data_IF_955897725986
#
_entry.id   IF_955897725986
#
_cell.length_a   1.000
_cell.length_b   1.000
_cell.length_c   1.000
_cell.angle_alpha   90.00
_cell.angle_beta   90.00
_cell.angle_gamma   90.00
#
_symmetry.space_group_name_H-M   'P 1'
#
loop_
_entity.id
_entity.type
_entity.pdbx_description
1 polymer ?
#
# COMPACT_ATOMS: atom_id res chain seq x y z
N UNK A 1 -25.30 0.61 27.77
CA UNK A 1 -25.67 -0.70 28.49
C UNK A 1 -24.26 -1.75 28.08
N UNK A 2 -24.17 -2.25 29.34
CA UNK A 2 -22.71 -2.95 29.29
C UNK A 2 -22.45 -4.00 30.23
N UNK A 3 -23.18 -5.37 29.53
CA UNK A 3 -23.02 -6.64 30.04
C UNK A 3 -21.87 -7.63 30.11
N UNK A 4 -21.07 -7.02 31.88
CA UNK A 4 -19.62 -7.76 31.94
C UNK A 4 -20.55 -9.19 32.48
N UNK A 5 -19.81 -10.35 32.10
CA UNK A 5 -20.37 -11.37 32.70
C UNK A 5 -19.42 -12.03 33.61
N UNK A 6 -18.96 -11.57 35.23
CA UNK A 6 -18.19 -12.93 35.67
C UNK A 6 -18.45 -14.52 35.15
N UNK A 7 -17.56 -15.08 35.12
CA UNK A 7 -17.55 -16.63 35.38
C UNK A 7 -16.52 -16.46 36.42
N UNK A 8 -16.82 -17.03 38.03
CA UNK A 8 -16.52 -17.39 38.49
C UNK A 8 -16.23 -18.90 38.42
N UNK A 9 -14.98 -19.57 38.89
CA UNK A 9 -15.12 -21.58 38.89
C UNK A 9 -14.82 -21.66 40.31
N UNK A 10 -15.95 -22.24 40.81
CA UNK A 10 -15.93 -22.83 42.37
C UNK A 10 -15.40 -24.02 42.47
N UNK A 11 -14.03 -24.42 42.63
CA UNK A 11 -13.53 -26.07 42.39
C UNK A 11 -13.81 -25.86 43.67
N UNK A 12 -14.91 -26.86 43.71
CA UNK A 12 -15.37 -27.08 45.36
C UNK A 12 -14.38 -29.42 45.53
N UNK A 13 -13.26 -29.22 46.42
CA UNK A 13 -12.21 -29.76 46.83
C UNK A 13 -12.90 -30.90 47.51
N UNK A 14 -13.17 -32.02 46.80
CA UNK A 14 -13.61 -33.70 47.84
C UNK A 14 -12.97 -34.65 48.27
N UNK A 15 -12.82 -34.43 49.38
CA UNK A 15 -12.51 -35.48 50.57
C UNK A 15 -11.63 -36.74 50.04
N UNK A 16 -10.65 -36.61 50.17
CA UNK A 16 -9.66 -37.83 50.50
C UNK A 16 -9.87 -39.07 51.67
N UNK A 17 -10.34 -39.77 51.29
CA UNK A 17 -10.92 -40.65 52.44
C UNK A 17 -10.15 -41.89 51.90
N UNK A 18 -9.23 -41.92 52.85
CA UNK A 18 -8.23 -42.96 53.46
C UNK A 18 -8.44 -44.21 54.24
N UNK A 19 -8.72 -45.03 53.67
CA UNK A 19 -9.49 -46.30 54.00
C UNK A 19 -8.68 -47.45 54.16
N UNK A 20 -8.49 -48.09 55.22
CA UNK A 20 -7.29 -49.32 55.67
C UNK A 20 -7.73 -50.38 54.90
N UNK A 21 -6.44 -51.17 54.99
CA UNK A 21 -6.55 -52.76 53.75
C UNK A 21 -7.51 -53.90 54.66
N UNK A 22 -8.02 -54.73 53.38
CA UNK A 22 -8.19 -55.87 53.73
C UNK A 22 -7.37 -56.71 52.08
N UNK A 23 -7.37 -58.05 52.19
CA UNK A 23 -6.90 -58.54 50.98
C UNK A 23 -7.81 -59.00 50.08
N UNK A 24 -9.06 -57.38 49.32
CA UNK A 24 -9.47 -57.36 48.10
C UNK A 24 -8.93 -57.69 47.19
N UNK A 25 -7.97 -58.22 46.65
CA UNK A 25 -6.99 -58.13 45.53
C UNK A 25 -7.97 -58.80 43.97
N UNK A 26 -8.80 -59.84 44.28
CA UNK A 26 -9.90 -60.38 42.92
C UNK A 26 -10.98 -59.59 42.93
N UNK A 27 -11.28 -58.70 43.56
CA UNK A 27 -12.93 -57.99 43.72
C UNK A 27 -12.68 -56.72 43.13
N UNK A 28 -11.34 -56.09 43.85
CA UNK A 28 -10.91 -54.62 43.06
C UNK A 28 -10.31 -54.68 41.89
N UNK A 29 -10.17 -55.62 41.42
CA UNK A 29 -9.22 -55.62 40.26
C UNK A 29 -10.52 -55.52 39.04
N UNK A 30 -11.39 -56.24 39.31
CA UNK A 30 -12.37 -55.88 38.09
C UNK A 30 -12.87 -54.72 38.44
N UNK A 31 -13.64 -53.93 39.22
CA UNK A 31 -13.67 -52.71 39.73
C UNK A 31 -13.09 -51.45 39.38
N UNK A 32 -11.90 -52.16 39.06
CA UNK A 32 -10.24 -51.07 38.93
C UNK A 32 -10.45 -51.17 37.19
N UNK A 33 -10.79 -51.88 36.62
CA UNK A 33 -11.22 -52.71 35.12
C UNK A 33 -12.05 -52.06 34.51
N UNK A 34 -13.26 -51.87 35.03
CA UNK A 34 -14.30 -51.32 34.77
C UNK A 34 -14.26 -50.10 35.20
N UNK A 35 -13.68 -48.93 36.39
CA UNK A 35 -13.34 -47.52 36.18
C UNK A 35 -12.54 -47.33 34.89
N UNK A 36 -11.51 -48.06 34.67
CA UNK A 36 -10.34 -47.68 33.59
C UNK A 36 -11.28 -47.25 32.23
N UNK A 37 -11.91 -48.76 32.11
CA UNK A 37 -13.20 -48.71 30.73
C UNK A 37 -13.83 -47.22 31.10
N UNK A 38 -14.85 -47.16 31.97
CA UNK A 38 -15.49 -45.96 31.86
C UNK A 38 -15.01 -44.90 31.57
N UNK A 39 -13.61 -44.41 32.22
CA UNK A 39 -12.63 -43.65 32.21
C UNK A 39 -12.16 -43.15 30.57
N UNK A 40 -11.58 -44.31 29.89
CA UNK A 40 -11.11 -44.24 28.63
C UNK A 40 -12.71 -44.29 27.52
N UNK A 41 -13.93 -44.48 27.94
CA UNK A 41 -15.35 -44.55 27.12
C UNK A 41 -15.14 -42.28 27.11
N UNK A 42 -15.44 -42.05 28.38
CA UNK A 42 -15.62 -40.81 28.90
C UNK A 42 -14.40 -39.71 28.09
N UNK A 43 -12.95 -39.97 28.08
CA UNK A 43 -12.36 -39.71 27.20
C UNK A 43 -12.49 -39.64 25.30
N UNK A 44 -12.85 -41.01 24.90
CA UNK A 44 -13.20 -41.13 23.64
C UNK A 44 -14.52 -39.86 23.16
N UNK A 45 -15.51 -39.99 24.11
CA UNK A 45 -16.93 -39.14 24.23
C UNK A 45 -16.75 -37.69 23.72
N UNK A 46 -15.75 -37.46 24.99
CA UNK A 46 -15.19 -35.98 25.01
C UNK A 46 -14.46 -36.00 23.85
N UNK A 47 -13.53 -36.81 22.98
CA UNK A 47 -12.91 -36.36 21.77
C UNK A 47 -13.75 -36.57 20.89
N UNK A 48 -15.03 -37.63 20.76
CA UNK A 48 -15.86 -37.04 19.63
C UNK A 48 -16.85 -35.72 19.41
N UNK A 49 -16.81 -35.19 20.79
CA UNK A 49 -18.07 -34.01 21.08
C UNK A 49 -17.22 -32.78 20.98
N UNK A 50 -15.70 -32.69 20.78
CA UNK A 50 -14.41 -31.98 20.86
C UNK A 50 -14.37 -32.32 19.14
N UNK A 51 -15.20 -32.97 18.25
CA UNK A 51 -14.32 -33.05 16.51
C UNK A 51 -13.40 -33.70 16.56
N UNK A 52 -12.86 -34.68 17.45
CA UNK A 52 -11.38 -35.79 16.66
C UNK A 52 -11.56 -36.44 15.87
N UNK A 53 -13.12 -37.01 15.92
CA UNK A 53 -12.98 -37.96 14.87
C UNK A 53 -13.34 -37.39 13.25
N UNK A 54 -13.37 -36.10 13.13
CA UNK A 54 -13.39 -35.58 12.06
C UNK A 54 -11.58 -35.26 11.65
N UNK A 55 -11.00 -34.58 12.45
CA UNK A 55 -9.71 -34.46 12.50
C UNK A 55 -8.45 -35.08 12.62
N UNK A 56 -8.44 -36.15 13.27
CA UNK A 56 -7.84 -37.87 13.80
C UNK A 56 -8.76 -38.86 13.25
N UNK A 57 -9.23 -39.31 12.41
CA UNK A 57 -10.11 -40.54 12.11
C UNK A 57 -9.62 -41.69 12.57
N UNK A 58 -8.25 -41.61 12.05
CA UNK A 58 -7.07 -43.05 12.69
C UNK A 58 -6.91 -42.37 13.96
N UNK A 59 -6.57 -41.95 14.67
CA UNK A 59 -6.31 -42.02 15.84
C UNK A 59 -7.82 -42.23 17.20
N UNK A 60 -8.60 -41.54 16.43
CA UNK A 60 -10.25 -42.10 17.51
C UNK A 60 -10.46 -43.80 17.10
N UNK A 61 -10.42 -43.91 16.01
CA UNK A 61 -9.98 -45.45 15.34
C UNK A 61 -9.43 -46.20 16.24
N UNK A 62 -7.66 -45.84 16.35
CA UNK A 62 -7.42 -46.55 17.47
C UNK A 62 -7.28 -46.95 19.04
N UNK A 63 -8.11 -45.59 19.26
CA UNK A 63 -8.86 -45.59 20.25
C UNK A 63 -9.87 -46.50 21.08
N UNK A 64 -10.49 -46.30 19.83
CA UNK A 64 -11.97 -47.12 20.06
C UNK A 64 -11.54 -48.94 19.72
N UNK A 65 -10.70 -49.02 19.12
CA UNK A 65 -9.74 -50.35 19.22
C UNK A 65 -9.36 -50.88 20.18
N UNK A 66 -8.81 -50.29 21.04
CA UNK A 66 -8.09 -50.62 22.15
C UNK A 66 -9.03 -50.96 23.40
N UNK A 67 -10.10 -49.77 22.86
CA UNK A 67 -11.08 -49.92 24.50
C UNK A 67 -11.95 -51.06 24.06
N UNK A 68 -12.00 -51.90 23.03
CA UNK A 68 -12.65 -52.84 22.76
C UNK A 68 -11.95 -53.95 22.86
N UNK A 69 -10.87 -54.09 23.10
CA UNK A 69 -9.48 -54.81 23.28
C UNK A 69 -9.48 -55.09 25.14
N UNK A 70 -9.66 -54.05 25.76
CA UNK A 70 -10.29 -53.99 27.16
C UNK A 70 -11.41 -54.70 27.44
N UNK A 71 -12.52 -54.35 26.60
CA UNK A 71 -13.85 -54.92 27.28
C UNK A 71 -13.63 -56.88 26.90
N UNK A 72 -13.10 -56.49 25.84
CA UNK A 72 -12.92 -58.51 25.78
C UNK A 72 -12.08 -59.09 26.96
N UNK A 73 -10.81 -58.24 27.22
CA UNK A 73 -9.94 -58.89 27.95
C UNK A 73 -10.71 -58.95 29.31
N UNK A 74 -11.63 -57.92 29.75
CA UNK A 74 -12.53 -58.09 30.62
C UNK A 74 -13.52 -59.00 30.92
N UNK A 75 -14.54 -59.51 29.74
CA UNK A 75 -15.04 -60.61 29.68
C UNK A 75 -14.39 -61.74 29.94
N UNK A 76 -12.80 -61.62 29.18
CA UNK A 76 -12.14 -62.79 29.39
C UNK A 76 -11.82 -63.33 30.87
N UNK A 77 -11.95 -62.43 31.64
CA UNK A 77 -11.34 -62.41 33.06
C UNK A 77 -10.08 -61.91 32.83
N UNK A 78 -9.17 -61.71 31.91
CA UNK A 78 -7.53 -60.42 31.94
C UNK A 78 -7.81 -59.48 32.49
N UNK A 79 -7.80 -59.22 33.72
CA UNK A 79 -8.01 -58.54 34.47
C UNK A 79 -7.14 -56.67 34.12
N UNK A 80 -5.85 -57.74 34.20
CA UNK A 80 -4.95 -56.77 34.61
C UNK A 80 -4.46 -56.11 33.18
N UNK A 81 -4.90 -57.05 31.95
CA UNK A 81 -4.76 -56.71 30.51
C UNK A 81 -5.64 -55.74 30.05
N UNK A 82 -6.85 -55.50 30.45
CA UNK A 82 -8.24 -54.80 30.35
C UNK A 82 -7.46 -53.53 30.85
N UNK A 83 -6.82 -53.57 32.03
CA UNK A 83 -6.58 -52.27 32.59
C UNK A 83 -5.27 -51.62 31.86
N UNK A 84 -4.62 -52.47 31.22
CA UNK A 84 -3.38 -51.89 30.38
C UNK A 84 -3.70 -51.64 29.17
N UNK A 85 -4.83 -52.08 28.29
CA UNK A 85 -5.82 -51.71 27.20
C UNK A 85 -6.41 -50.29 27.18
N UNK A 86 -7.74 -50.30 28.54
CA UNK A 86 -8.23 -49.17 27.84
C UNK A 86 -7.24 -47.57 29.18
N UNK A 87 -6.14 -48.52 29.26
CA UNK A 87 -4.95 -47.01 29.82
C UNK A 87 -4.16 -46.49 28.65
N UNK A 88 -4.35 -47.75 27.56
CA UNK A 88 -3.41 -47.32 26.42
C UNK A 88 -4.63 -46.38 25.50
N UNK A 89 -6.01 -47.11 25.48
CA UNK A 89 -7.54 -45.88 24.82
C UNK A 89 -7.34 -44.94 25.47
N UNK A 90 -7.22 -44.56 26.55
CA UNK A 90 -7.25 -43.32 27.20
C UNK A 90 -6.46 -42.44 26.95
N UNK A 91 -4.86 -42.71 26.50
CA UNK A 91 -3.84 -42.17 26.23
C UNK A 91 -3.70 -41.40 25.07
N UNK A 92 -4.25 -42.71 23.85
CA UNK A 92 -4.42 -42.06 22.50
C UNK A 92 -5.70 -41.33 22.16
N UNK A 93 -6.27 -41.12 23.22
CA UNK A 93 -7.87 -39.89 23.21
C UNK A 93 -7.55 -38.56 23.86
N UNK A 94 -6.39 -39.20 24.76
CA UNK A 94 -5.94 -37.37 25.22
C UNK A 94 -4.76 -36.82 24.45
N UNK A 95 -3.87 -38.02 23.62
CA UNK A 95 -3.16 -37.00 22.22
C UNK A 95 -3.51 -36.39 21.57
N UNK A 96 -5.00 -37.42 21.00
CA UNK A 96 -5.76 -36.91 20.05
C UNK A 96 -6.40 -35.99 20.44
N UNK A 97 -6.85 -35.84 21.61
CA UNK A 97 -7.58 -34.62 21.43
C UNK A 97 -6.28 -33.53 21.50
N UNK A 98 -5.39 -33.17 22.17
CA UNK A 98 -4.20 -32.10 22.51
C UNK A 98 -3.58 -31.86 20.72
N UNK A 99 -3.76 -32.70 20.19
CA UNK A 99 -3.32 -32.90 18.65
C UNK A 99 -4.29 -32.09 17.57
N UNK A 100 -6.06 -32.05 18.73
CA UNK A 100 -6.95 -31.65 17.33
C UNK A 100 -6.89 -30.16 17.96
N UNK A 101 -6.82 -30.43 19.04
CA UNK A 101 -6.67 -28.48 19.59
C UNK A 101 -5.67 -27.90 19.22
N UNK A 102 -4.40 -28.43 18.99
CA UNK A 102 -3.60 -27.35 17.69
C UNK A 102 -3.69 -27.50 16.60
N UNK A 103 -4.33 -28.46 15.96
CA UNK A 103 -4.56 -27.71 14.30
C UNK A 103 -6.17 -26.54 14.39
N UNK A 104 -6.85 -27.17 15.03
CA UNK A 104 -7.76 -25.72 15.56
C UNK A 104 -7.06 -24.60 15.42
N UNK A 105 -6.40 -24.60 16.51
CA UNK A 105 -5.45 -23.26 16.93
C UNK A 105 -4.82 -22.59 15.37
N UNK A 106 -4.19 -23.92 14.78
CA UNK A 106 -3.70 -23.15 13.07
C UNK A 106 -3.99 -22.80 12.20
N UNK A 107 -4.90 -23.46 11.93
CA UNK A 107 -6.01 -23.53 10.94
C UNK A 107 -6.52 -21.69 11.26
N UNK A 108 -7.09 -21.39 12.62
CA UNK A 108 -7.54 -20.18 13.01
C UNK A 108 -6.53 -18.99 12.49
N UNK A 109 -5.26 -19.61 12.88
CA UNK A 109 -4.28 -18.62 12.65
C UNK A 109 -3.81 -18.15 10.81
N UNK A 110 -4.04 -19.46 10.36
CA UNK A 110 -4.09 -19.66 9.23
C UNK A 110 -5.28 -18.53 8.46
N UNK A 111 -5.89 -18.36 8.26
CA UNK A 111 -7.65 -17.92 8.32
C UNK A 111 -7.66 -16.07 8.77
N UNK A 112 -7.10 -16.04 9.71
CA UNK A 112 -6.64 -14.73 10.15
C UNK A 112 -5.30 -14.34 9.16
N UNK A 113 -4.63 -14.83 9.17
CA UNK A 113 -3.50 -14.19 8.16
C UNK A 113 -3.97 -14.14 6.72
N UNK A 114 -4.66 -15.19 6.43
CA UNK A 114 -5.49 -14.90 4.90
C UNK A 114 -6.21 -13.68 4.92
N UNK A 115 -7.28 -13.42 5.74
CA UNK A 115 -7.80 -12.02 5.82
C UNK A 115 -7.13 -11.00 5.78
N UNK A 116 -5.86 -10.78 6.77
CA UNK A 116 -5.10 -9.96 6.85
C UNK A 116 -4.16 -9.65 5.33
N UNK A 117 -4.16 -10.29 4.69
CA UNK A 117 -3.48 -10.48 3.97
C UNK A 117 -4.72 -9.98 2.53
N UNK A 118 -5.44 -10.23 2.45
CA UNK A 118 -7.04 -9.93 1.56
C UNK A 118 -6.66 -8.38 1.85
N UNK A 119 -6.86 -7.87 2.92
CA UNK A 119 -7.12 -6.91 3.15
C UNK A 119 -5.76 -5.91 2.53
N UNK A 120 -4.87 -6.59 2.98
CA UNK A 120 -3.38 -5.55 2.37
C UNK A 120 -3.56 -5.73 0.52
N UNK A 121 -3.94 -6.60 0.06
CA UNK A 121 -4.76 -6.64 -1.20
C UNK A 121 -5.29 -5.41 -1.85
N UNK A 122 -6.48 -5.59 -0.91
CA UNK A 122 -7.62 -4.63 -1.23
C UNK A 122 -6.86 -3.02 -0.99
N UNK A 123 -6.27 -2.63 0.03
CA UNK A 123 -5.53 -1.53 -0.05
C UNK A 123 -4.35 -1.06 -1.01
N UNK A 124 -3.49 -2.25 -1.17
CA UNK A 124 -3.17 -1.57 -2.38
C UNK A 124 -3.45 -1.37 -3.90
N UNK A 125 -4.96 -2.65 -3.91
CA UNK A 125 -5.65 -1.66 -5.34
C UNK A 125 -6.33 -0.51 -4.84
N UNK A 126 -6.43 0.12 -4.09
CA UNK A 126 -7.30 1.03 -3.67
C UNK A 126 -5.77 2.05 -3.98
N UNK A 127 -4.74 2.14 -3.60
CA UNK A 127 -3.59 2.89 -3.72
C UNK A 127 -3.36 3.06 -5.02
N UNK A 128 -3.39 2.15 -6.22
CA UNK A 128 -3.06 1.67 -7.40
C UNK A 128 -3.76 2.60 -8.25
N UNK A 129 -5.43 2.78 -7.59
CA UNK A 129 -6.63 3.13 -8.34
C UNK A 129 -6.29 4.66 -8.23
N UNK A 130 -6.05 5.05 -6.97
CA UNK A 130 -5.56 6.92 -6.42
C UNK A 130 -4.40 7.09 -7.47
N UNK A 131 -3.49 6.07 -7.46
CA UNK A 131 -2.34 6.99 -8.18
C UNK A 131 -2.57 6.95 -9.72
N UNK A 132 -3.52 5.93 -10.54
CA UNK A 132 -3.97 6.27 -11.53
C UNK A 132 -4.82 7.17 -12.18
N UNK A 133 -6.08 7.71 -10.97
CA UNK A 133 -6.69 9.29 -11.41
C UNK A 133 -5.36 10.21 -11.26
N UNK A 134 -4.67 10.23 -10.52
CA UNK A 134 -4.05 11.16 -10.30
C UNK A 134 -3.01 11.43 -11.37
N UNK A 135 -2.48 10.34 -12.18
CA UNK A 135 -2.05 10.30 -13.68
C UNK A 135 -2.97 11.02 -14.77
N UNK A 136 -4.31 10.41 -14.38
CA UNK A 136 -4.99 11.26 -15.20
C UNK A 136 -5.22 12.46 -15.29
N UNK A 137 -5.62 13.03 -14.27
CA UNK A 137 -5.55 14.60 -13.86
C UNK A 137 -4.50 15.59 -14.36
N UNK A 138 -3.05 14.75 -14.08
CA UNK A 138 -1.88 15.63 -14.41
C UNK A 138 -1.77 15.50 -16.11
N UNK A 139 -2.42 14.36 -16.86
CA UNK A 139 -2.30 14.12 -18.44
C UNK A 139 -3.52 15.28 -18.93
N UNK A 140 -4.45 15.24 -18.10
CA UNK A 140 -5.74 16.51 -18.55
C UNK A 140 -5.00 17.80 -18.62
N UNK A 141 -4.32 18.18 -17.34
CA UNK A 141 -3.47 18.88 -16.78
C UNK A 141 -2.48 19.94 -17.98
N UNK A 142 -1.71 18.97 -18.34
CA UNK A 142 -1.16 19.39 -19.30
C UNK A 142 -1.63 19.67 -20.70
N UNK A 143 -2.48 18.66 -21.05
CA UNK A 143 -3.27 19.19 -22.34
C UNK A 143 -3.90 20.54 -22.14
N UNK A 144 -4.77 20.73 -21.26
CA UNK A 144 -5.24 21.96 -21.25
C UNK A 144 -3.83 23.46 -20.85
N UNK A 145 -3.03 23.04 -20.52
CA UNK A 145 -1.94 23.90 -20.76
C UNK A 145 -1.48 24.14 -21.78
N UNK A 146 -0.85 23.09 -22.47
CA UNK A 146 -1.22 22.97 -24.33
C UNK A 146 -1.61 23.38 -25.80
N UNK A 147 -2.77 23.61 -25.05
CA UNK A 147 -4.12 24.06 -25.50
C UNK A 147 -4.19 25.73 -25.54
N UNK A 148 -3.76 25.95 -24.31
CA UNK A 148 -3.23 27.56 -24.12
C UNK A 148 -2.53 28.21 -24.27
N UNK A 149 -1.24 27.53 -24.65
CA UNK A 149 -0.26 27.82 -25.32
C UNK A 149 -0.24 28.05 -26.30
N UNK A 150 -1.15 27.24 -27.49
CA UNK A 150 -1.48 27.27 -28.87
C UNK A 150 -2.41 28.30 -29.30
N UNK A 151 -3.38 28.46 -28.10
CA UNK A 151 -4.09 29.76 -28.46
C UNK A 151 -3.32 31.29 -28.36
N UNK A 152 -2.24 31.25 -27.59
CA UNK A 152 -1.59 32.53 -27.51
C UNK A 152 -0.95 32.62 -28.70
N UNK A 153 -0.22 31.25 -28.79
CA UNK A 153 0.35 31.62 -29.91
C UNK A 153 -0.49 31.69 -31.26
N UNK A 154 -1.77 31.28 -31.78
CA UNK A 154 -2.63 32.19 -32.74
C UNK A 154 -3.30 33.28 -32.52
N UNK A 155 -3.29 33.50 -31.33
CA UNK A 155 -3.31 35.35 -31.08
C UNK A 155 -2.38 36.36 -31.32
N UNK A 156 -0.98 35.38 -31.05
CA UNK A 156 0.52 36.86 -31.77
C UNK A 156 0.58 36.91 -33.00
N UNK A 157 -0.01 35.13 -33.80
CA UNK A 157 0.30 35.24 -35.09
C UNK A 157 -0.65 36.00 -35.60
N UNK A 158 -2.03 36.13 -35.56
CA UNK A 158 -2.88 36.89 -36.00
C UNK A 158 -2.60 38.64 -35.90
N UNK A 159 -2.35 38.93 -34.77
CA UNK A 159 -1.59 40.31 -34.52
C UNK A 159 -0.40 40.98 -35.25
N UNK A 160 0.33 39.79 -35.29
CA UNK A 160 1.74 39.67 -36.31
C UNK A 160 0.75 40.17 -37.24
N UNK A 161 0.34 39.46 -38.35
CA UNK A 161 -0.40 39.56 -39.53
C UNK A 161 -1.02 40.82 -39.85
N UNK A 162 -1.79 41.18 -38.62
CA UNK A 162 -2.80 42.81 -39.20
C UNK A 162 -1.41 43.76 -38.67
N UNK A 163 -0.51 43.78 -38.09
CA UNK A 163 0.29 44.46 -38.18
C UNK A 163 1.26 44.54 -39.41
N UNK A 164 1.40 43.63 -39.83
CA UNK A 164 2.09 43.45 -41.40
C UNK A 164 0.98 44.16 -42.65
N UNK A 165 -0.03 43.73 -42.06
CA UNK A 165 -1.29 44.74 -42.93
C UNK A 165 -1.10 45.80 -43.29
N UNK A 166 -1.26 46.10 -42.03
CA UNK A 166 -1.44 47.78 -42.05
C UNK A 166 -0.36 48.57 -41.83
N UNK A 167 0.74 47.79 -42.05
CA UNK A 167 2.45 48.78 -42.49
C UNK A 167 2.10 48.56 -44.07
N UNK A 168 1.66 47.56 -44.91
CA UNK A 168 1.76 47.75 -46.26
C UNK A 168 0.90 48.48 -46.61
N UNK A 169 -0.42 48.67 -46.06
CA UNK A 169 -1.49 49.48 -46.55
C UNK A 169 -0.66 50.98 -46.31
N UNK A 170 -0.19 51.10 -45.25
CA UNK A 170 0.59 52.55 -44.86
C UNK A 170 1.64 52.96 -46.34
N UNK A 171 2.41 51.57 -46.35
CA UNK A 171 3.60 51.72 -47.47
C UNK A 171 2.61 52.05 -48.70
N UNK A 172 1.59 52.09 -49.00
CA UNK A 172 0.96 52.02 -50.32
C UNK A 172 0.81 53.64 -50.31
N UNK A 173 -0.24 54.11 -49.48
CA UNK A 173 -0.26 55.49 -49.34
C UNK A 173 0.87 56.00 -49.37
N UNK A 174 2.01 55.91 -48.85
CA UNK A 174 3.01 56.54 -49.15
C UNK A 174 3.77 56.97 -50.25
N UNK A 175 3.91 55.36 -50.92
CA UNK A 175 3.77 55.71 -52.32
C UNK A 175 2.73 56.11 -53.41
N UNK A 176 1.57 56.26 -52.96
CA UNK A 176 0.81 57.27 -53.89
C UNK A 176 1.33 58.70 -53.74
N UNK A 177 1.51 59.20 -52.47
CA UNK A 177 1.34 60.39 -52.07
C UNK A 177 2.64 60.82 -52.53
N UNK A 178 3.59 60.17 -52.73
CA UNK A 178 5.07 60.12 -53.66
C UNK A 178 4.99 60.93 -54.98
N UNK A 179 4.25 59.91 -55.23
CA UNK A 179 4.03 59.70 -57.10
C UNK A 179 3.62 61.35 -57.41
N UNK A 180 2.27 61.97 -56.64
CA UNK A 180 2.03 63.15 -56.30
C UNK A 180 3.02 64.46 -56.64
N UNK A 181 4.05 64.30 -55.93
CA UNK A 181 4.47 65.06 -55.82
C UNK A 181 5.48 65.78 -57.06
N UNK A 182 5.61 67.13 -57.34
CA UNK A 182 6.66 67.13 -58.63
C UNK A 182 8.20 67.00 -58.01
N UNK A 183 9.14 67.09 -58.72
CA UNK A 183 10.47 66.55 -58.12
C UNK A 183 10.45 68.35 -57.69
N UNK A 184 10.90 69.16 -56.31
CA UNK A 184 11.73 69.89 -55.85
C UNK A 184 13.11 69.99 -55.35
N UNK A 185 14.20 69.79 -56.04
CA UNK A 185 14.96 69.94 -55.94
C UNK A 185 15.83 71.08 -54.32
N UNK A 186 15.97 70.47 -53.27
CA UNK A 186 16.92 70.63 -52.79
C UNK A 186 17.47 69.44 -51.77
N UNK A 187 18.90 69.17 -51.60
CA UNK A 187 19.62 68.36 -51.24
C UNK A 187 19.93 68.78 -49.81
N UNK A 188 19.48 67.79 -48.51
CA UNK A 188 19.84 67.92 -47.25
C UNK A 188 20.54 66.79 -47.10
N UNK A 189 22.23 66.76 -46.86
CA UNK A 189 23.27 65.89 -46.50
C UNK A 189 22.78 66.05 -44.73
N UNK A 190 22.43 64.27 -44.30
CA UNK A 190 21.94 63.68 -43.09
C UNK A 190 22.91 62.83 -42.73
N UNK A 191 24.08 63.91 -42.26
CA UNK A 191 25.05 62.33 -41.22
C UNK A 191 24.77 61.93 -40.12
N UNK A 192 24.18 60.86 -40.19
CA UNK A 192 24.09 59.63 -39.04
C UNK A 192 25.27 59.09 -38.59
N UNK A 193 25.95 59.65 -37.14
CA UNK A 193 26.90 59.24 -36.50
C UNK A 193 26.14 58.48 -35.61
N UNK A 194 26.52 57.07 -35.69
CA UNK A 194 26.49 55.98 -34.95
C UNK A 194 27.44 55.67 -34.24
N UNK A 195 27.34 56.07 -32.63
CA UNK A 195 27.69 55.67 -31.50
C UNK A 195 27.43 54.14 -31.06
N UNK A 196 28.38 53.45 -30.99
CA UNK A 196 28.35 51.92 -30.12
C UNK A 196 28.81 51.88 -28.83
N UNK A 197 28.37 52.24 -27.28
CA UNK A 197 29.22 51.86 -26.59
C UNK A 197 28.34 50.78 -25.40
N UNK A 198 29.43 49.92 -25.32
CA UNK A 198 28.91 48.56 -24.49
C UNK A 198 29.14 48.96 -22.97
N UNK A 199 27.76 48.18 -22.42
CA UNK A 199 27.44 49.19 -20.98
C UNK A 199 27.51 47.51 -20.42
N UNK A 200 28.52 47.48 -19.43
CA UNK A 200 28.11 46.23 -18.67
C UNK A 200 27.41 46.37 -17.44
N UNK A 201 26.54 45.52 -17.31
CA UNK A 201 25.12 45.68 -16.05
C UNK A 201 26.04 45.18 -15.08
N UNK A 202 25.81 45.26 -14.28
CA UNK A 202 26.28 44.56 -12.89
C UNK A 202 25.20 43.90 -12.36
N UNK A 203 26.04 42.52 -12.24
CA UNK A 203 24.75 41.41 -11.64
C UNK A 203 24.64 41.24 -9.97
N UNK A 204 23.53 41.46 -9.83
CA UNK A 204 22.95 40.77 -8.28
C UNK A 204 23.13 39.27 -7.86
N UNK A 205 24.13 39.50 -7.41
CA UNK A 205 24.51 37.95 -6.54
C UNK A 205 23.06 37.50 -5.60
N UNK A 206 22.76 36.54 -5.67
CA UNK A 206 21.42 35.93 -4.73
C UNK A 206 22.71 34.92 -3.98
N UNK A 207 22.09 35.18 -2.89
CA UNK A 207 22.93 34.10 -1.82
C UNK A 207 22.10 32.42 -1.86
N UNK A 208 22.62 31.76 -2.65
CA UNK A 208 22.09 30.06 -1.98
C UNK A 208 22.96 29.60 -1.37
N UNK A 209 21.97 29.48 0.17
CA UNK A 209 21.96 27.95 0.80
C UNK A 209 22.29 26.66 0.17
N UNK A 210 23.85 26.45 0.77
CA UNK A 210 24.09 24.86 0.72
C UNK A 210 23.44 23.83 1.06
N UNK A 211 22.50 23.37 0.55
CA UNK A 211 22.51 21.55 1.20
C UNK A 211 23.42 20.03 0.30
N UNK A 212 24.10 19.71 0.81
CA UNK A 212 25.30 18.82 0.01
C UNK A 212 24.53 17.74 -0.23
N UNK A 213 24.42 17.46 -1.80
CA UNK A 213 23.87 16.45 -1.85
C UNK A 213 24.51 16.21 -3.53
N UNK A 214 25.38 15.24 -3.68
CA UNK A 214 26.26 14.47 -4.23
C UNK A 214 25.63 14.26 -5.75
N UNK A 215 25.32 14.71 -6.93
CA UNK A 215 24.52 14.74 -8.09
C UNK A 215 25.49 15.31 -9.52
N UNK A 216 25.88 14.53 -10.44
CA UNK A 216 26.36 15.43 -11.30
C UNK A 216 25.78 16.07 -12.11
N UNK A 217 27.23 17.34 -12.85
CA UNK A 217 26.60 18.81 -13.13
C UNK A 217 25.63 18.67 -14.53
N UNK A 218 25.21 19.69 -14.75
CA UNK A 218 24.34 19.69 -16.12
C UNK A 218 25.28 21.29 -16.66
N UNK A 219 25.58 21.00 -17.86
CA UNK A 219 26.19 21.98 -18.78
C UNK A 219 25.57 23.27 -18.49
N UNK A 220 26.40 24.34 -18.54
CA UNK A 220 26.34 25.91 -18.04
C UNK A 220 26.24 26.67 -19.88
N UNK A 221 24.93 26.70 -19.76
CA UNK A 221 24.33 27.81 -20.81
C UNK A 221 24.31 29.03 -20.73
N UNK A 222 25.28 29.74 -22.04
CA UNK A 222 25.68 31.73 -21.76
C UNK A 222 24.12 31.86 -22.09
N UNK A 223 24.20 32.98 -21.34
CA UNK A 223 22.90 34.37 -21.50
C UNK A 223 23.27 35.01 -22.54
N UNK A 224 22.06 34.88 -22.94
CA UNK A 224 21.46 35.73 -24.22
C UNK A 224 21.75 37.33 -24.20
N UNK A 225 22.36 38.02 -24.99
CA UNK A 225 23.00 39.66 -24.93
C UNK A 225 20.98 40.06 -25.25
N UNK A 226 21.22 40.81 -24.63
CA UNK A 226 19.79 41.73 -25.73
C UNK A 226 20.48 43.19 -25.71
N UNK A 227 20.53 43.33 -26.68
CA UNK A 227 20.50 44.98 -27.16
C UNK A 227 19.94 46.27 -27.29
N UNK A 228 20.02 47.17 -26.39
CA UNK A 228 18.60 48.05 -26.07
C UNK A 228 19.03 49.85 -27.19
N UNK A 229 18.61 49.71 -28.18
CA UNK A 229 18.46 50.95 -28.94
C UNK A 229 18.16 51.84 -28.31
N UNK A 230 18.80 53.43 -28.10
CA UNK A 230 18.46 54.45 -27.70
C UNK A 230 18.43 55.25 -29.10
N UNK A 231 17.55 55.99 -29.16
CA UNK A 231 17.73 57.25 -30.30
C UNK A 231 17.30 58.59 -29.75
N UNK A 232 18.31 59.36 -29.60
CA UNK A 232 18.56 61.21 -29.61
C UNK A 232 18.41 61.58 -30.62
N UNK A 233 17.16 62.05 -30.81
CA UNK A 233 17.29 63.18 -32.14
C UNK A 233 17.49 64.55 -31.50
N UNK A 234 18.38 65.67 -32.00
CA UNK A 234 18.46 66.89 -31.65
C UNK A 234 18.73 67.64 -32.96
N UNK A 235 17.45 68.36 -33.34
CA UNK A 235 17.11 69.53 -34.31
C UNK A 235 18.03 70.53 -33.89
N UNK A 236 19.03 71.24 -34.62
CA UNK A 236 19.26 72.38 -34.86
C UNK A 236 19.27 73.47 -35.43
N UNK A 237 18.65 74.30 -35.19
CA UNK A 237 17.98 75.31 -36.43
C UNK A 237 19.04 76.51 -36.43
N UNK A 238 19.77 76.55 -37.58
CA UNK A 238 20.68 77.69 -37.67
C UNK A 238 19.77 78.80 -38.48
N UNK A 239 19.48 79.97 -37.34
CA UNK A 239 19.01 80.95 -37.82
C UNK A 239 20.20 81.95 -38.36
N UNK A 240 19.93 82.41 -39.64
CA UNK A 240 21.23 83.29 -40.04
C UNK A 240 20.74 84.62 -39.92
#
# INVERSE_FOLDING_TARGET
MSRYRMFAPSVAAAALVLGLGTPAHAAGKADRARAAIATAEGKIQAGDAAGVGTLLPQRQAEARHELNTAKEDLAAGRKEDSIAAANRASAIAEAALGEAAKRKEADAAAADNQRAEAERQAAEAQRVAIAAQAEKERAEAKRASAESDAAIAQQQTAEANARANSANARAAIAETLAAQTPPASAQVETTVTTETKPVARASTARKTVKTKVVRKAPAKKAPATADRTSTTVTTQTVTR
#
